data_IF_377846243153
#
_entry.id   IF_377846243153
#
_cell.length_a   1.000
_cell.length_b   1.000
_cell.length_c   1.000
_cell.angle_alpha   90.00
_cell.angle_beta   90.00
_cell.angle_gamma   90.00
#
_symmetry.space_group_name_H-M   'P 1'
#
loop_
_entity.id
_entity.type
_entity.pdbx_description
1 polymer ?
#
# COMPACT_ATOMS: atom_id res chain seq x y z
N UNK A 1 -0.24 55.98 50.67
CA UNK A 1 1.10 55.59 50.24
C UNK A 1 0.77 53.82 50.05
N UNK A 2 0.70 53.63 48.55
CA UNK A 2 0.64 52.52 48.04
C UNK A 2 -0.21 51.44 48.14
N UNK A 3 -1.43 51.32 47.57
CA UNK A 3 -2.06 49.99 47.69
C UNK A 3 -1.38 48.88 46.50
N UNK A 4 -0.80 47.64 46.88
CA UNK A 4 -0.31 46.48 46.43
C UNK A 4 -1.66 45.70 45.82
N UNK A 5 -2.06 45.91 44.55
CA UNK A 5 -2.76 44.97 43.87
C UNK A 5 -2.07 43.90 43.57
N UNK A 6 -2.53 42.91 44.09
CA UNK A 6 -1.53 41.37 43.13
C UNK A 6 -2.35 41.10 41.83
N UNK A 7 -1.51 41.11 40.50
CA UNK A 7 -1.72 40.90 39.65
C UNK A 7 -1.61 39.29 38.98
N UNK A 8 -2.70 38.63 39.78
CA UNK A 8 -2.46 36.93 39.35
C UNK A 8 -2.55 37.15 37.51
N UNK A 9 -2.03 37.01 37.16
CA UNK A 9 -1.31 36.48 35.69
C UNK A 9 -1.56 34.98 35.17
N UNK A 10 -3.35 34.64 35.16
CA UNK A 10 -4.00 33.54 34.60
C UNK A 10 -2.90 33.03 33.27
N UNK A 11 -2.28 32.35 33.20
CA UNK A 11 -1.93 31.41 32.32
C UNK A 11 -2.89 30.62 31.86
N UNK A 12 -3.98 31.24 30.57
CA UNK A 12 -4.78 30.07 30.00
C UNK A 12 -4.23 28.81 29.87
N UNK A 13 -4.52 27.67 30.50
CA UNK A 13 -3.90 26.36 29.76
C UNK A 13 -4.39 26.03 28.51
N UNK A 14 -3.99 26.81 27.31
CA UNK A 14 -4.49 25.99 26.21
C UNK A 14 -4.23 24.20 26.19
N UNK A 15 -5.20 23.84 25.66
CA UNK A 15 -5.59 22.61 25.72
C UNK A 15 -4.50 22.18 24.50
N UNK A 16 -3.17 21.68 24.80
CA UNK A 16 -2.46 20.84 23.68
C UNK A 16 -3.07 20.10 22.36
N UNK A 17 -3.59 20.22 20.99
CA UNK A 17 -4.19 19.42 20.35
C UNK A 17 -2.86 18.41 20.03
N UNK A 18 -3.17 17.32 20.41
CA UNK A 18 -2.37 16.50 20.86
C UNK A 18 -3.03 14.99 19.50
N UNK A 19 -2.04 15.30 18.65
CA UNK A 19 -2.55 14.68 17.06
C UNK A 19 -2.69 13.04 17.19
N UNK A 20 -4.26 12.60 17.07
CA UNK A 20 -4.36 11.59 16.78
C UNK A 20 -3.55 10.18 16.07
N UNK A 21 -3.79 9.20 16.28
CA UNK A 21 -2.89 8.16 15.61
C UNK A 21 -2.75 8.23 14.23
N UNK A 22 -4.17 8.89 13.99
CA UNK A 22 -4.42 8.72 12.55
C UNK A 22 -3.60 9.96 11.69
N UNK A 23 -3.82 10.93 12.54
CA UNK A 23 -2.45 12.09 12.28
C UNK A 23 -1.07 12.22 12.37
N UNK A 24 -0.83 11.36 13.36
CA UNK A 24 0.99 11.10 13.56
C UNK A 24 0.85 9.93 12.06
N UNK A 25 -0.14 8.80 11.85
CA UNK A 25 0.17 8.22 10.82
C UNK A 25 0.43 8.55 9.06
N UNK A 26 -0.90 9.40 9.01
CA UNK A 26 -0.93 9.29 7.91
C UNK A 26 -0.60 10.51 7.32
N UNK A 27 -0.71 11.84 8.33
CA UNK A 27 -0.73 13.18 8.03
C UNK A 27 1.22 13.76 8.15
N UNK A 28 1.81 12.93 8.76
CA UNK A 28 3.49 12.67 9.02
C UNK A 28 3.97 11.65 8.88
N UNK A 29 3.86 10.85 9.66
CA UNK A 29 4.81 9.24 9.59
C UNK A 29 5.10 8.77 7.79
N UNK A 30 3.47 8.87 7.14
CA UNK A 30 3.92 8.19 6.00
C UNK A 30 4.43 9.11 5.05
N UNK A 31 3.80 10.51 4.63
CA UNK A 31 4.77 11.44 3.83
C UNK A 31 6.12 11.57 4.21
N UNK A 32 6.37 11.53 5.52
CA UNK A 32 7.97 12.30 5.82
C UNK A 32 8.67 11.04 5.29
N UNK A 33 8.16 9.67 5.71
CA UNK A 33 8.90 8.40 5.64
C UNK A 33 9.25 7.92 3.91
N UNK A 34 8.14 7.93 3.46
CA UNK A 34 8.20 8.50 1.69
C UNK A 34 9.34 9.30 1.39
N UNK A 35 9.95 10.39 1.25
CA UNK A 35 11.10 10.83 1.06
C UNK A 35 12.53 10.44 1.44
N UNK A 36 11.99 9.05 2.32
CA UNK A 36 13.66 8.00 3.02
C UNK A 36 13.33 6.80 1.77
N UNK A 37 11.82 6.38 1.21
CA UNK A 37 11.97 5.15 0.64
C UNK A 37 12.24 5.72 -0.43
N UNK A 38 12.25 6.63 -1.20
CA UNK A 38 12.29 6.72 -2.36
C UNK A 38 13.50 7.72 -3.00
N UNK A 39 14.72 8.07 -1.46
CA UNK A 39 15.73 8.49 -2.03
C UNK A 39 16.98 8.46 -3.27
N UNK A 40 16.70 7.18 -3.73
CA UNK A 40 17.36 7.29 -4.84
C UNK A 40 16.91 6.98 -6.28
N UNK A 41 15.46 7.00 -6.14
CA UNK A 41 15.00 7.48 -7.06
C UNK A 41 14.32 9.26 -7.18
N UNK A 42 14.04 9.97 -6.50
CA UNK A 42 14.19 11.03 -5.70
C UNK A 42 15.07 11.92 -5.07
N UNK A 43 16.67 11.67 -5.60
CA UNK A 43 17.42 12.19 -4.87
C UNK A 43 17.39 13.95 -4.90
N UNK A 44 18.03 14.57 -3.81
CA UNK A 44 17.68 15.94 -4.07
C UNK A 44 18.86 16.50 -4.63
N UNK A 45 18.47 17.31 -5.61
CA UNK A 45 19.52 18.10 -6.79
C UNK A 45 20.65 19.31 -5.87
N UNK A 46 19.63 19.79 -5.32
CA UNK A 46 19.52 21.32 -4.59
C UNK A 46 19.48 21.73 -3.20
N UNK A 47 20.28 22.42 -2.57
CA UNK A 47 20.03 22.86 -1.35
C UNK A 47 18.78 23.04 -0.58
N UNK A 48 17.90 23.31 -1.86
CA UNK A 48 16.33 23.47 -0.99
C UNK A 48 15.73 22.30 -0.81
N UNK A 49 15.70 21.40 -1.45
CA UNK A 49 15.57 19.83 -1.82
C UNK A 49 15.93 19.66 -0.51
N UNK A 50 17.24 19.53 -0.38
CA UNK A 50 18.02 18.48 0.87
C UNK A 50 17.32 19.66 1.96
N UNK A 51 17.26 20.76 2.22
CA UNK A 51 16.45 21.18 3.37
C UNK A 51 15.29 20.62 3.91
N UNK A 52 14.50 20.25 2.71
CA UNK A 52 12.71 19.92 2.55
C UNK A 52 13.15 18.36 3.21
N UNK A 53 13.98 17.74 2.51
CA UNK A 53 14.12 16.54 3.03
C UNK A 53 14.66 16.25 4.22
N UNK A 54 15.55 16.89 5.48
CA UNK A 54 16.18 17.11 6.65
C UNK A 54 14.92 17.46 7.34
N UNK A 55 14.00 18.28 6.77
CA UNK A 55 12.75 18.97 7.78
C UNK A 55 11.51 17.79 7.73
N UNK A 56 11.63 16.84 7.03
CA UNK A 56 10.78 15.93 6.87
C UNK A 56 11.26 14.60 7.77
N UNK A 57 13.14 14.19 7.70
CA UNK A 57 13.07 13.33 8.27
C UNK A 57 13.37 13.88 10.19
N UNK A 58 13.07 15.25 10.04
CA UNK A 58 13.24 15.73 11.41
C UNK A 58 11.31 14.96 12.07
N UNK A 59 10.73 15.60 11.07
CA UNK A 59 9.16 15.55 11.82
C UNK A 59 8.66 13.84 11.76
N UNK A 60 9.44 12.93 10.98
CA UNK A 60 8.99 11.63 11.46
C UNK A 60 9.59 11.76 12.49
N UNK A 61 10.81 12.37 12.72
CA UNK A 61 11.83 11.47 14.44
C UNK A 61 10.86 12.34 15.56
N UNK A 62 10.07 13.44 15.26
CA UNK A 62 9.58 14.05 16.37
C UNK A 62 7.81 12.86 16.47
N UNK A 63 7.49 13.04 15.30
CA UNK A 63 5.98 11.80 15.22
C UNK A 63 6.58 10.23 15.80
N UNK A 64 7.98 9.46 15.28
CA UNK A 64 7.77 8.62 16.37
C UNK A 64 8.15 8.27 17.97
N UNK A 65 8.76 9.80 18.25
CA UNK A 65 8.87 10.10 19.33
C UNK A 65 7.21 9.74 20.41
N UNK A 66 6.65 10.91 19.49
CA UNK A 66 5.38 10.82 20.01
C UNK A 66 4.36 9.58 20.21
N UNK A 67 4.99 8.58 19.52
CA UNK A 67 4.63 7.11 19.93
C UNK A 67 4.40 6.52 20.99
N UNK A 68 5.96 6.62 21.63
CA UNK A 68 6.66 6.37 22.97
C UNK A 68 5.90 7.18 24.19
N UNK A 69 5.16 8.13 24.11
CA UNK A 69 4.15 8.96 25.29
C UNK A 69 3.76 8.16 25.98
N UNK A 70 3.54 7.77 27.48
CA UNK A 70 2.85 7.01 28.14
C UNK A 70 1.27 6.96 28.09
N UNK A 71 0.86 7.67 27.24
CA UNK A 71 -0.62 8.08 27.02
C UNK A 71 -1.13 6.77 25.92
N UNK A 72 0.17 6.71 25.20
CA UNK A 72 -0.02 5.84 23.80
C UNK A 72 0.40 4.75 23.78
N UNK A 73 1.39 4.13 24.74
CA UNK A 73 1.71 3.29 24.90
C UNK A 73 0.40 2.02 25.89
N UNK A 74 0.02 1.12 25.02
CA UNK A 74 -1.53 0.41 24.75
C UNK A 74 -0.32 -0.85 25.74
N UNK A 75 0.06 -2.02 26.16
CA UNK A 75 0.51 -3.34 26.13
C UNK A 75 1.80 -2.53 27.15
N UNK A 76 2.19 -0.96 26.63
CA UNK A 76 3.69 -0.81 27.43
C UNK A 76 5.00 -1.17 26.97
N UNK A 77 4.96 -2.61 27.00
CA UNK A 77 6.45 -3.02 27.08
C UNK A 77 6.56 -3.26 25.53
N UNK A 78 5.94 -3.84 24.84
CA UNK A 78 5.80 -4.35 23.31
C UNK A 78 5.71 -3.17 22.44
N UNK A 79 4.97 -2.28 22.97
CA UNK A 79 4.79 -1.36 22.24
C UNK A 79 5.93 -0.18 22.22
N UNK A 80 6.30 0.26 23.74
CA UNK A 80 7.55 0.69 23.53
C UNK A 80 8.98 0.02 22.32
N UNK A 81 8.86 -1.23 22.11
CA UNK A 81 9.83 -2.04 22.00
C UNK A 81 9.36 -1.69 20.42
N UNK A 82 8.43 -1.72 19.40
CA UNK A 82 7.92 -1.53 18.10
C UNK A 82 8.37 -0.61 18.12
N UNK A 83 7.78 0.34 19.01
CA UNK A 83 7.69 2.21 18.53
C UNK A 83 9.22 2.96 18.26
N UNK A 84 10.03 1.77 19.24
CA UNK A 84 11.55 2.39 19.75
C UNK A 84 12.25 1.89 18.06
N UNK A 85 12.09 1.21 17.32
CA UNK A 85 12.65 0.85 15.92
C UNK A 85 12.19 2.31 15.03
N UNK A 86 11.12 2.65 14.93
CA UNK A 86 10.81 4.01 14.51
C UNK A 86 11.86 4.97 14.93
N UNK A 87 11.79 5.24 16.01
CA UNK A 87 12.70 6.01 16.92
C UNK A 87 14.24 5.91 16.62
N UNK A 88 14.76 4.63 16.32
CA UNK A 88 16.04 4.41 15.89
C UNK A 88 16.47 4.62 14.66
N UNK A 89 15.11 3.98 13.80
CA UNK A 89 16.01 4.61 12.15
C UNK A 89 15.30 5.94 12.14
N UNK A 90 14.52 6.67 12.63
CA UNK A 90 14.37 7.91 12.16
C UNK A 90 15.43 8.60 12.79
N UNK A 91 15.95 8.93 13.83
CA UNK A 91 17.86 9.71 14.19
C UNK A 91 18.78 9.26 13.28
N UNK A 92 18.87 7.96 13.06
CA UNK A 92 19.96 7.25 12.08
C UNK A 92 19.45 8.68 10.63
N UNK A 93 18.21 8.60 9.96
CA UNK A 93 17.76 9.40 9.42
C UNK A 93 17.75 11.20 9.17
N UNK A 94 17.55 11.35 10.27
CA UNK A 94 17.66 13.22 10.63
C UNK A 94 19.27 13.09 10.71
N UNK A 95 20.47 12.04 10.79
CA UNK A 95 22.17 12.54 10.76
C UNK A 95 22.05 12.26 9.64
N UNK A 96 21.58 11.31 8.55
CA UNK A 96 22.18 10.90 7.45
C UNK A 96 21.41 12.16 6.58
N UNK A 97 20.79 12.86 6.93
CA UNK A 97 20.05 14.21 5.80
C UNK A 97 20.66 15.30 6.19
N UNK A 98 21.36 15.53 7.42
CA UNK A 98 21.95 16.21 7.46
C UNK A 98 23.95 16.27 6.86
N UNK A 99 24.33 15.28 6.93
CA UNK A 99 25.28 14.93 6.31
C UNK A 99 25.11 14.91 5.03
N UNK A 100 24.24 14.90 4.17
CA UNK A 100 23.47 14.64 2.83
C UNK A 100 24.30 13.44 2.65
N UNK A 101 24.22 12.29 3.32
CA UNK A 101 24.55 10.87 2.98
C UNK A 101 23.47 9.99 2.50
N UNK A 102 23.33 10.13 1.11
CA UNK A 102 22.82 9.14 0.25
C UNK A 102 22.80 7.57 0.87
N UNK A 103 23.91 7.67 0.95
CA UNK A 103 23.94 5.81 0.96
C UNK A 103 23.19 5.53 2.46
N UNK A 104 23.31 6.17 3.53
CA UNK A 104 23.27 6.19 4.82
C UNK A 104 21.72 6.30 5.12
N UNK A 105 20.80 7.14 3.69
CA UNK A 105 19.55 7.03 3.70
C UNK A 105 19.14 5.84 3.15
N UNK A 106 19.74 5.50 2.09
CA UNK A 106 19.04 4.12 1.32
C UNK A 106 19.54 2.90 2.25
N UNK A 107 20.16 2.70 3.69
CA UNK A 107 20.41 2.01 4.26
C UNK A 107 19.53 1.90 5.44
N UNK A 108 18.65 2.40 5.62
CA UNK A 108 17.87 2.55 6.51
C UNK A 108 16.32 2.43 5.55
N UNK A 109 16.24 1.79 4.57
CA UNK A 109 15.05 1.32 4.01
C UNK A 109 14.51 0.27 4.69
N UNK A 110 15.32 -0.86 5.05
CA UNK A 110 14.96 -2.16 5.58
C UNK A 110 14.81 -1.78 7.24
N UNK A 111 15.46 -0.65 7.83
CA UNK A 111 15.16 -0.90 9.40
C UNK A 111 14.03 -0.08 8.96
N UNK A 112 13.27 0.85 8.30
CA UNK A 112 12.31 1.78 8.52
C UNK A 112 11.09 0.51 8.35
N UNK A 113 10.78 -0.30 6.95
CA UNK A 113 10.22 -0.86 6.91
C UNK A 113 9.82 -1.65 7.68
N UNK A 114 10.59 -2.49 8.53
CA UNK A 114 10.90 -3.27 9.37
C UNK A 114 9.60 -2.83 10.58
N UNK A 115 10.35 -1.37 11.19
CA UNK A 115 9.36 -0.40 12.19
C UNK A 115 7.88 -0.48 11.77
N UNK A 116 7.85 -0.70 10.85
CA UNK A 116 6.51 -0.50 10.08
C UNK A 116 5.45 -1.19 10.36
N UNK A 117 6.04 -2.46 9.75
CA UNK A 117 5.76 -3.89 9.63
C UNK A 117 5.62 -4.45 11.20
N UNK A 118 6.34 -4.61 11.92
CA UNK A 118 6.33 -5.54 13.06
C UNK A 118 5.15 -4.64 13.98
N UNK A 119 5.30 -3.23 14.06
CA UNK A 119 4.18 -2.11 15.10
C UNK A 119 2.77 -2.76 14.27
N UNK A 120 2.58 -2.74 13.26
CA UNK A 120 0.98 -2.60 12.67
C UNK A 120 0.70 -4.45 12.38
N UNK A 121 1.46 -5.58 12.76
CA UNK A 121 1.39 -6.71 12.61
C UNK A 121 0.61 -6.99 14.05
N UNK A 122 1.50 -6.23 15.70
CA UNK A 122 0.92 -6.63 16.76
C UNK A 122 -0.68 -5.48 17.08
N UNK A 123 -0.69 -4.41 16.53
CA UNK A 123 -1.19 -3.05 17.21
C UNK A 123 -2.80 -2.99 15.72
N UNK A 124 -2.56 -3.51 14.53
CA UNK A 124 -3.41 -3.09 13.68
C UNK A 124 -4.31 -4.45 12.94
N UNK A 125 -5.35 -4.62 13.95
CA UNK A 125 -6.24 -5.34 13.34
C UNK A 125 -6.11 -5.80 11.71
N UNK A 126 -5.69 -6.93 10.98
CA UNK A 126 -6.47 -6.96 9.78
C UNK A 126 -4.90 -6.66 9.05
N UNK A 127 -3.98 -5.99 9.61
CA UNK A 127 -2.26 -5.77 9.10
C UNK A 127 -1.69 -6.99 8.15
N UNK A 128 -1.79 -6.54 7.00
CA UNK A 128 -0.74 -7.81 6.17
C UNK A 128 -1.97 -9.41 6.07
N UNK A 129 -2.84 -9.23 6.36
CA UNK A 129 -3.77 -10.18 6.12
C UNK A 129 -5.27 -9.95 4.49
N UNK A 130 -4.99 -9.97 3.40
CA UNK A 130 -5.32 -10.25 2.56
C UNK A 130 -6.88 -11.30 3.61
N UNK A 131 -8.01 -10.47 3.43
CA UNK A 131 -9.57 -11.16 3.73
C UNK A 131 -9.97 -12.61 3.97
N UNK A 132 -8.90 -13.77 4.39
CA UNK A 132 -9.39 -14.86 4.19
C UNK A 132 -9.72 -15.44 5.58
N UNK A 133 -9.76 -14.29 7.09
CA UNK A 133 -10.61 -14.89 8.20
C UNK A 133 -11.03 -13.87 8.90
N UNK A 134 -11.98 -13.20 9.06
CA UNK A 134 -13.38 -12.72 9.76
C UNK A 134 -14.35 -13.49 10.18
N UNK A 135 -14.49 -14.14 11.14
CA UNK A 135 -15.96 -14.63 11.90
C UNK A 135 -16.93 -13.52 11.04
N UNK A 136 -18.11 -13.87 10.83
CA UNK A 136 -19.34 -12.91 10.50
C UNK A 136 -20.07 -13.03 11.95
N UNK A 137 -19.68 -11.47 12.69
CA UNK A 137 -20.88 -11.00 13.67
C UNK A 137 -22.16 -10.56 12.98
N UNK A 138 -23.37 -11.19 13.83
CA UNK A 138 -24.11 -11.29 13.77
C UNK A 138 -25.41 -10.38 13.23
N UNK A 139 -26.42 -10.21 12.33
CA UNK A 139 -27.56 -9.88 12.11
C UNK A 139 -27.75 -8.06 12.35
N UNK A 140 -27.96 -7.57 11.73
CA UNK A 140 -28.78 -6.59 11.21
C UNK A 140 -28.36 -5.92 9.83
N UNK A 141 -28.44 -6.08 8.49
CA UNK A 141 -28.21 -5.79 7.34
C UNK A 141 -29.03 -4.57 6.78
N UNK A 142 -29.25 -3.51 6.85
CA UNK A 142 -29.17 -2.13 5.42
C UNK A 142 -28.36 -2.71 4.66
N UNK A 143 -28.25 -2.44 3.45
CA UNK A 143 -27.39 -2.75 2.17
C UNK A 143 -25.89 -3.06 3.16
N UNK A 144 -25.03 -3.98 2.95
CA UNK A 144 -23.36 -4.23 3.05
C UNK A 144 -22.94 -2.61 2.75
N UNK A 145 -22.20 -1.90 3.54
CA UNK A 145 -21.27 -0.99 3.15
C UNK A 145 -20.68 -1.49 2.09
N UNK A 146 -20.37 -1.00 0.97
CA UNK A 146 -19.55 -0.94 0.03
C UNK A 146 -18.02 0.26 0.33
N UNK A 147 -18.16 0.85 1.50
CA UNK A 147 -16.60 1.64 1.87
C UNK A 147 -15.58 0.58 2.26
N UNK A 148 -14.36 0.96 1.46
CA UNK A 148 -13.22 -0.14 2.21
C UNK A 148 -12.36 0.44 0.90
N UNK A 149 -11.16 -0.55 1.01
CA UNK A 149 -10.08 -0.61 0.36
C UNK A 149 -10.39 -1.78 -0.49
N UNK A 150 -10.60 -1.71 -2.46
CA UNK A 150 -11.11 -2.77 -2.58
C UNK A 150 -9.81 -3.27 -3.51
N UNK A 151 -9.15 -4.72 -3.45
CA UNK A 151 -8.24 -4.97 -4.50
C UNK A 151 -8.91 -5.77 -5.78
N UNK A 152 -8.71 -5.53 -6.79
CA UNK A 152 -9.11 -6.28 -8.09
C UNK A 152 -8.06 -6.98 -8.63
N UNK A 153 -7.03 -7.33 -8.18
CA UNK A 153 -5.79 -8.45 -8.49
C UNK A 153 -6.47 -10.07 -8.41
N UNK A 154 -6.49 -10.29 -9.46
CA UNK A 154 -7.10 -11.85 -9.67
C UNK A 154 -6.38 -12.51 -10.93
N UNK A 155 -5.76 -13.56 -10.90
CA UNK A 155 -5.77 -14.75 -12.25
C UNK A 155 -7.17 -15.20 -13.14
N UNK A 156 -8.07 -14.80 -12.27
CA UNK A 156 -9.22 -14.98 -13.16
C UNK A 156 -9.38 -14.35 -14.83
N UNK A 157 -9.39 -15.00 -15.78
CA UNK A 157 -9.37 -14.50 -17.16
C UNK A 157 -10.37 -14.00 -17.35
N UNK A 158 -10.67 -12.66 -18.16
CA UNK A 158 -11.47 -11.76 -17.87
C UNK A 158 -12.65 -12.24 -19.18
N UNK A 159 -12.17 -13.10 -20.38
CA UNK A 159 -13.22 -14.28 -21.24
C UNK A 159 -12.43 -15.29 -20.99
N UNK A 160 -13.47 -16.53 -20.74
CA UNK A 160 -13.38 -17.99 -20.83
C UNK A 160 -12.75 -18.34 -21.57
N UNK A 161 -11.59 -19.04 -21.01
CA UNK A 161 -10.20 -19.91 -21.95
C UNK A 161 -11.35 -20.54 -22.59
N UNK A 162 -10.74 -21.35 -24.00
CA UNK A 162 -11.55 -22.68 -24.43
C UNK A 162 -11.41 -24.13 -24.00
N UNK A 163 -10.19 -24.37 -22.84
CA UNK A 163 -10.13 -25.34 -21.93
C UNK A 163 -11.74 -25.39 -21.50
N UNK A 164 -12.13 -24.18 -20.61
CA UNK A 164 -13.38 -23.85 -19.82
C UNK A 164 -14.70 -23.77 -20.26
N UNK A 165 -14.83 -24.45 -21.23
CA UNK A 165 -15.76 -24.29 -22.37
C UNK A 165 -16.77 -24.98 -21.91
N UNK A 166 -17.94 -24.22 -21.83
CA UNK A 166 -19.42 -24.90 -21.12
C UNK A 166 -19.11 -25.04 -19.66
N UNK A 167 -18.26 -24.65 -18.76
CA UNK A 167 -17.65 -24.63 -17.87
C UNK A 167 -17.66 -23.40 -17.07
N UNK A 168 -18.85 -22.69 -16.24
CA UNK A 168 -19.14 -21.52 -15.50
C UNK A 168 -18.03 -21.24 -14.36
N UNK A 169 -17.68 -22.69 -13.69
CA UNK A 169 -16.96 -22.66 -12.59
C UNK A 169 -15.78 -24.03 -12.76
N UNK A 170 -14.59 -23.57 -11.98
CA UNK A 170 -13.57 -24.77 -11.57
C UNK A 170 -13.63 -25.52 -10.33
N UNK A 171 -13.38 -26.36 -10.46
CA UNK A 171 -13.35 -27.16 -9.16
C UNK A 171 -11.93 -26.77 -8.54
N UNK A 172 -11.94 -27.33 -7.39
CA UNK A 172 -10.62 -26.68 -6.60
C UNK A 172 -9.54 -27.26 -7.38
N UNK A 173 -9.58 -28.31 -7.64
CA UNK A 173 -8.26 -29.33 -7.90
C UNK A 173 -7.96 -28.65 -9.12
N UNK A 174 -8.84 -28.21 -10.31
CA UNK A 174 -9.01 -27.11 -11.78
C UNK A 174 -8.34 -26.15 -11.71
N UNK A 175 -8.62 -25.27 -10.83
CA UNK A 175 -8.56 -23.79 -9.55
C UNK A 175 -6.86 -24.04 -9.47
N UNK A 176 -6.59 -24.85 -8.25
CA UNK A 176 -4.98 -24.62 -8.05
C UNK A 176 -3.97 -24.92 -9.03
N UNK A 177 -4.10 -26.07 -9.85
CA UNK A 177 -3.64 -26.56 -11.09
C UNK A 177 -3.60 -25.26 -12.22
N UNK A 178 -4.04 -24.54 -12.31
CA UNK A 178 -4.65 -23.23 -13.48
C UNK A 178 -3.76 -21.65 -12.53
N UNK A 179 -4.31 -21.54 -11.17
CA UNK A 179 -2.84 -20.50 -10.69
C UNK A 179 -1.49 -21.05 -10.55
N UNK A 180 -1.38 -22.46 -10.40
CA UNK A 180 0.05 -22.58 -10.29
C UNK A 180 0.61 -22.52 -11.74
N UNK A 181 -0.30 -23.06 -12.83
CA UNK A 181 0.60 -22.89 -14.57
C UNK A 181 0.73 -21.33 -14.56
N UNK A 182 -0.68 -20.35 -14.57
CA UNK A 182 -0.58 -18.89 -14.41
C UNK A 182 0.50 -18.61 -14.24
N UNK A 183 0.74 -18.88 -12.67
CA UNK A 183 2.15 -17.84 -11.67
C UNK A 183 3.24 -18.31 -12.70
N UNK A 184 3.25 -19.23 -12.86
CA UNK A 184 4.79 -20.22 -13.65
C UNK A 184 4.95 -19.20 -14.94
N UNK A 185 4.09 -19.25 -15.76
CA UNK A 185 4.18 -19.02 -16.91
C UNK A 185 4.27 -17.27 -16.93
N UNK A 186 3.45 -16.69 -16.11
CA UNK A 186 3.81 -15.08 -16.03
C UNK A 186 4.94 -14.64 -15.22
N UNK A 187 5.50 -15.49 -14.71
CA UNK A 187 7.04 -15.18 -13.64
C UNK A 187 8.27 -14.91 -14.79
N UNK A 188 8.42 -13.29 -14.18
CA UNK A 188 9.65 -12.69 -15.00
C UNK A 188 10.46 -12.73 -14.22
N UNK A 189 10.97 -13.25 -13.66
CA UNK A 189 12.24 -13.66 -12.81
C UNK A 189 12.88 -14.61 -13.78
N UNK A 190 11.97 -15.17 -14.89
CA UNK A 190 13.12 -16.38 -15.89
C UNK A 190 13.46 -15.46 -16.57
N UNK A 191 14.48 -14.64 -16.25
CA UNK A 191 15.66 -14.25 -17.22
C UNK A 191 15.55 -14.68 -18.74
N UNK A 192 15.81 -13.57 -19.82
CA UNK A 192 15.78 -14.35 -20.70
C UNK A 192 16.67 -15.10 -21.92
N UNK A 193 17.12 -15.26 -22.47
CA UNK A 193 18.51 -16.16 -23.19
C UNK A 193 19.67 -15.28 -24.05
N UNK A 194 18.78 -14.07 -24.19
CA UNK A 194 20.01 -12.68 -24.59
C UNK A 194 19.97 -11.09 -23.67
N UNK A 195 21.08 -10.45 -23.97
CA UNK A 195 21.25 -9.09 -23.22
C UNK A 195 20.07 -8.40 -23.64
N UNK A 196 19.81 -8.22 -24.67
CA UNK A 196 18.45 -7.92 -25.55
C UNK A 196 17.06 -8.00 -24.69
N UNK A 197 16.66 -9.14 -24.58
CA UNK A 197 15.41 -9.75 -23.34
C UNK A 197 15.52 -9.39 -22.42
N UNK A 198 16.97 -9.64 -21.79
CA UNK A 198 16.93 -8.79 -20.10
C UNK A 198 16.57 -7.73 -20.26
N UNK A 199 17.25 -7.20 -20.85
CA UNK A 199 16.93 -5.57 -20.88
C UNK A 199 15.62 -5.09 -21.41
N UNK A 200 14.60 -5.58 -22.06
CA UNK A 200 13.40 -5.21 -21.97
C UNK A 200 12.55 -6.09 -20.68
N UNK A 201 13.58 -6.89 -20.14
CA UNK A 201 12.65 -7.27 -18.95
C UNK A 201 13.28 -7.02 -17.23
N UNK A 202 13.42 -5.09 -17.53
CA UNK A 202 14.27 -4.86 -16.63
C UNK A 202 13.32 -4.98 -14.96
N UNK A 203 12.11 -5.02 -15.36
CA UNK A 203 11.93 -5.42 -13.34
C UNK A 203 11.09 -7.07 -13.35
N UNK A 204 11.50 -7.75 -12.08
CA UNK A 204 11.14 -8.90 -11.56
C UNK A 204 9.91 -8.69 -11.08
N UNK A 205 9.68 -10.03 -10.94
CA UNK A 205 7.71 -10.38 -10.38
C UNK A 205 7.28 -9.31 -9.57
N UNK A 206 8.27 -9.30 -8.50
CA UNK A 206 8.06 -8.37 -7.28
C UNK A 206 7.32 -7.26 -7.94
N UNK A 207 7.58 -6.59 -8.60
CA UNK A 207 6.85 -4.91 -9.06
C UNK A 207 5.44 -5.26 -9.86
N UNK A 208 5.06 -6.70 -10.61
CA UNK A 208 3.82 -6.76 -10.73
C UNK A 208 3.15 -7.40 -9.79
N UNK A 209 1.20 -6.45 -9.49
CA UNK A 209 0.34 -6.68 -8.86
C UNK A 209 -0.69 -7.27 -9.69
N UNK A 210 -0.70 -8.90 -10.27
CA UNK A 210 -1.47 -9.56 -10.90
C UNK A 210 -2.35 -10.13 -9.91
N UNK A 211 -2.11 -10.83 -8.70
CA UNK A 211 -2.71 -11.40 -7.41
C UNK A 211 -2.31 -12.72 -8.12
N UNK A 212 -2.26 -13.81 -6.69
CA UNK A 212 -1.94 -14.98 -6.79
C UNK A 212 -3.05 -16.52 -7.06
N UNK A 213 -4.11 -15.43 -7.00
CA UNK A 213 -5.99 -16.14 -6.68
C UNK A 213 -6.81 -15.95 -7.54
N UNK A 214 -7.25 -17.10 -8.19
CA UNK A 214 -8.36 -16.53 -9.04
C UNK A 214 -9.59 -16.07 -7.96
N UNK A 215 -10.22 -15.47 -8.92
CA UNK A 215 -11.85 -14.93 -7.65
C UNK A 215 -12.37 -15.98 -7.36
N UNK A 216 -12.77 -15.77 -6.23
CA UNK A 216 -13.94 -16.21 -5.38
C UNK A 216 -15.31 -15.64 -5.44
N UNK A 217 -16.33 -16.35 -6.13
CA UNK A 217 -18.02 -15.61 -5.88
C UNK A 217 -18.37 -16.67 -5.31
N UNK A 218 -19.36 -16.39 -4.11
CA UNK A 218 -20.19 -17.13 -3.60
C UNK A 218 -19.64 -19.05 -2.72
N UNK A 219 -18.02 -18.54 -2.68
CA UNK A 219 -17.17 -20.02 -2.22
C UNK A 219 -17.00 -20.65 -3.83
N UNK A 220 -17.25 -20.35 -4.66
CA UNK A 220 -16.84 -21.20 -5.94
C UNK A 220 -15.89 -19.99 -6.48
N UNK A 221 -15.15 -20.89 -7.81
CA UNK A 221 -14.04 -20.12 -8.65
C UNK A 221 -14.44 -19.88 -10.29
N UNK A 222 -14.95 -19.17 -10.68
CA UNK A 222 -15.60 -18.24 -11.78
C UNK A 222 -14.45 -18.91 -12.72
N UNK A 223 -14.79 -19.67 -13.97
CA UNK A 223 -13.82 -19.72 -15.10
C UNK A 223 -13.42 -18.27 -15.85
N UNK A 224 -14.24 -16.80 -15.74
CA UNK A 224 -13.91 -15.67 -16.69
C UNK A 224 -14.57 -14.85 -15.45
N UNK A 225 -14.67 -13.67 -15.64
CA UNK A 225 -15.01 -12.39 -15.50
C UNK A 225 -16.42 -12.09 -15.63
N UNK A 226 -16.31 -12.37 -17.34
CA UNK A 226 -17.62 -12.19 -17.70
C UNK A 226 -18.41 -13.23 -17.57
N UNK A 227 -19.67 -13.10 -16.85
CA UNK A 227 -20.62 -13.79 -16.52
C UNK A 227 -21.75 -14.09 -17.55
N UNK A 228 -22.13 -12.74 -18.31
CA UNK A 228 -23.37 -12.99 -19.46
C UNK A 228 -22.83 -11.85 -20.42
N UNK A 229 -22.81 -12.65 -21.49
CA UNK A 229 -23.49 -14.24 -21.54
C UNK A 229 -23.05 -15.05 -21.17
N UNK A 230 -23.28 -16.79 -20.94
CA UNK A 230 -23.15 -17.29 -20.04
C UNK A 230 -21.84 -18.38 -20.77
N UNK A 231 -21.22 -17.79 -22.22
CA UNK A 231 -20.75 -18.53 -22.72
C UNK A 231 -18.93 -17.63 -22.27
N UNK A 232 -19.71 -16.86 -21.74
CA UNK A 232 -18.32 -15.99 -21.02
C UNK A 232 -17.72 -15.14 -21.46
N UNK A 233 -17.65 -14.79 -22.92
CA UNK A 233 -17.33 -13.90 -23.86
C UNK A 233 -17.93 -12.34 -24.12
N UNK A 234 -17.18 -11.48 -24.14
CA UNK A 234 -18.21 -9.90 -24.33
C UNK A 234 -18.60 -10.28 -26.14
N UNK A 235 -19.63 -9.65 -25.98
CA UNK A 235 -20.34 -9.71 -27.26
C UNK A 235 -19.85 -8.76 -28.25
N UNK A 236 -19.63 -9.57 -29.22
CA UNK A 236 -19.64 -8.45 -30.59
C UNK A 236 -19.99 -6.63 -30.33
N UNK A 237 -18.94 -5.89 -30.55
CA UNK A 237 -19.48 -4.63 -30.59
C UNK A 237 -20.40 -4.61 -32.09
N UNK A 238 -21.39 -3.45 -31.39
CA UNK A 238 -22.34 -2.99 -32.67
C UNK A 238 -21.79 -1.99 -33.20
N UNK A 239 -22.19 -2.16 -34.52
CA UNK A 239 -21.87 -1.49 -35.49
C UNK A 239 -21.85 0.30 -35.07
N UNK A 240 -22.63 0.61 -34.18
CA UNK A 240 -22.70 2.23 -33.34
C UNK A 240 -21.25 2.44 -32.68
N UNK A 241 -21.10 1.17 -31.65
CA UNK A 241 -19.64 1.38 -30.93
C UNK A 241 -18.81 0.63 -31.62
N UNK A 242 -18.60 0.13 -32.76
CA UNK A 242 -16.96 0.24 -33.88
C UNK A 242 -17.22 1.48 -33.93
N UNK A 243 -17.93 2.46 -34.88
CA UNK A 243 -17.78 3.83 -35.18
C UNK A 243 -17.45 4.79 -33.91
N UNK A 244 -17.81 4.45 -32.78
CA UNK A 244 -17.16 5.14 -31.49
C UNK A 244 -15.44 4.77 -31.15
N UNK A 245 -15.08 3.68 -31.22
CA UNK A 245 -14.00 2.99 -30.84
C UNK A 245 -13.46 3.48 -31.88
N UNK A 246 -13.11 3.48 -33.19
CA UNK A 246 -12.69 4.08 -34.24
C UNK A 246 -12.15 5.67 -34.10
N UNK A 247 -13.23 6.26 -34.00
CA UNK A 247 -13.30 7.97 -33.82
C UNK A 247 -12.04 7.72 -32.53
N UNK A 248 -12.17 6.82 -31.48
CA UNK A 248 -11.54 7.81 -30.11
C UNK A 248 -9.73 7.03 -31.06
N UNK A 249 -10.25 5.85 -31.87
CA UNK A 249 -8.31 5.15 -32.28
C UNK A 249 -7.77 6.64 -32.92
N UNK A 250 -8.60 6.96 -33.91
CA UNK A 250 -7.82 7.97 -34.59
C UNK A 250 -7.57 9.24 -34.02
N UNK A 251 -8.46 9.98 -33.00
CA UNK A 251 -7.60 10.69 -32.18
C UNK A 251 -6.64 10.45 -31.48
N UNK A 252 -6.77 8.92 -30.69
CA UNK A 252 -5.27 8.80 -29.92
C UNK A 252 -3.99 8.59 -31.41
N UNK A 253 -4.11 8.75 -32.36
CA UNK A 253 -3.19 8.47 -33.97
C UNK A 253 -2.53 10.52 -33.72
N UNK A 254 -3.38 11.41 -33.34
CA UNK A 254 -3.29 12.51 -33.64
C UNK A 254 -2.68 13.36 -32.54
N UNK A 255 -2.27 12.76 -31.33
CA UNK A 255 -1.67 13.14 -30.19
C UNK A 255 -0.73 11.97 -29.48
#
# INVERSE_FOLDING_TARGET
>A
MRTLTWSLLLLAFQPSHSPTMSDLMVKIIYPASDSIFYITTRTPGTDAEWAALQKNTEALEQAARELIEPRRARDRERWLADAQLMVDASVKAVAAAKTRDLKGLEDLNDALYTSCVQCHQHYRPNYGRGLAQQPASGNQHPAPSIEGVWNFSTLTPFERSQEFSGKPYMTDAEAAAFEARTIEQGNRDRRGASPEADVGGAYNEFWFDRGLRLATMNGRHPSSLVVDPSDGRVPPLTAAAQQRAAARAAERRQH
#
